data_IF_938932445981
#
_entry.id   IF_938932445981
#
_cell.length_a   1.000
_cell.length_b   1.000
_cell.length_c   1.000
_cell.angle_alpha   90.00
_cell.angle_beta   90.00
_cell.angle_gamma   90.00
#
_symmetry.space_group_name_H-M   'P 1'
#
loop_
_entity.id
_entity.type
_entity.pdbx_description
1 polymer ?
#
# COMPACT_ATOMS: atom_id res chain seq x y z
N UNK A 1 4.82 18.12 23.77
CA UNK A 1 3.55 18.02 24.35
C UNK A 1 3.73 16.61 24.59
N UNK A 2 3.75 16.24 26.50
CA UNK A 2 4.01 14.78 26.45
C UNK A 2 2.10 14.74 27.02
N UNK A 3 2.64 13.08 26.75
CA UNK A 3 0.95 12.42 27.34
C UNK A 3 1.59 11.84 27.75
N UNK A 4 0.30 12.06 29.44
CA UNK A 4 0.36 11.07 30.43
C UNK A 4 -1.39 10.36 30.59
N UNK A 5 -0.89 8.77 30.99
CA UNK A 5 -1.63 7.81 30.70
C UNK A 5 -2.12 7.87 31.88
N UNK A 6 -3.27 7.71 32.81
CA UNK A 6 -4.13 7.11 32.99
C UNK A 6 -4.93 6.26 33.00
N UNK A 7 -4.37 5.09 33.57
CA UNK A 7 -5.51 3.56 33.80
C UNK A 7 -6.26 4.07 35.00
N UNK A 8 -7.64 3.45 34.62
CA UNK A 8 -8.42 3.78 35.62
C UNK A 8 -9.39 1.99 35.70
N UNK A 9 -9.32 0.50 36.10
CA UNK A 9 -9.78 -0.28 36.42
C UNK A 9 -10.98 0.18 37.45
N UNK A 10 -12.21 -0.62 37.41
CA UNK A 10 -12.89 -0.81 38.35
C UNK A 10 -13.92 -1.96 38.06
N UNK A 11 -14.03 -2.98 39.46
CA UNK A 11 -14.62 -4.55 39.86
C UNK A 11 -15.94 -4.67 39.37
N UNK A 12 -16.19 -5.86 39.44
CA UNK A 12 -17.33 -6.26 39.12
C UNK A 12 -18.59 -6.98 40.16
N UNK A 13 -19.60 -6.55 40.00
CA UNK A 13 -20.92 -7.52 40.10
C UNK A 13 -22.07 -6.83 39.99
N UNK A 14 -23.45 -7.60 39.75
CA UNK A 14 -23.77 -9.31 39.62
C UNK A 14 -25.35 -8.76 39.25
N UNK A 15 -25.28 -9.94 38.30
CA UNK A 15 -26.90 -10.94 38.85
C UNK A 15 -28.16 -10.97 38.49
N UNK A 16 -28.77 -11.94 37.59
CA UNK A 16 -30.12 -12.18 37.49
C UNK A 16 -30.85 -11.91 36.32
N UNK A 17 -31.77 -12.18 35.26
CA UNK A 17 -32.79 -13.68 35.11
C UNK A 17 -32.58 -14.14 33.69
N UNK A 18 -33.28 -15.48 34.32
CA UNK A 18 -33.81 -16.41 33.32
C UNK A 18 -34.64 -15.99 32.11
N UNK A 19 -34.76 -17.10 30.75
CA UNK A 19 -35.61 -17.33 29.96
C UNK A 19 -35.21 -17.14 28.64
N UNK A 20 -35.20 -17.84 27.70
CA UNK A 20 -35.97 -19.28 27.53
C UNK A 20 -36.07 -19.19 26.24
N UNK A 21 -35.60 -19.04 25.02
CA UNK A 21 -35.91 -19.46 23.68
C UNK A 21 -35.08 -20.16 22.82
N UNK A 22 -35.37 -21.25 22.14
CA UNK A 22 -34.25 -22.17 21.64
C UNK A 22 -34.40 -21.37 20.07
N UNK A 23 -33.40 -21.38 19.04
CA UNK A 23 -33.19 -21.63 17.55
C UNK A 23 -32.09 -21.94 17.76
N UNK A 24 -31.83 -23.25 17.08
CA UNK A 24 -30.80 -23.92 16.12
C UNK A 24 -30.48 -23.28 14.86
N UNK A 25 -29.66 -22.94 14.67
CA UNK A 25 -28.86 -22.54 13.53
C UNK A 25 -27.41 -22.73 13.84
N UNK A 26 -27.38 -24.65 13.05
CA UNK A 26 -26.29 -24.71 12.48
C UNK A 26 -24.62 -24.35 12.50
N UNK A 27 -24.50 -24.99 13.27
CA UNK A 27 -22.44 -25.93 13.12
C UNK A 27 -22.06 -25.18 11.56
N UNK A 28 -21.03 -24.23 11.61
CA UNK A 28 -19.88 -24.28 10.96
C UNK A 28 -18.94 -23.61 11.94
N UNK A 29 -18.79 -25.02 12.79
CA UNK A 29 -17.57 -25.21 13.51
C UNK A 29 -16.04 -25.15 12.27
N UNK A 30 -15.14 -24.34 12.27
CA UNK A 30 -13.95 -24.66 12.22
C UNK A 30 -12.91 -24.03 12.59
N UNK A 31 -12.70 -24.89 14.19
CA UNK A 31 -10.92 -24.80 14.77
C UNK A 31 -9.92 -25.07 13.73
N UNK A 32 -8.73 -24.52 13.85
CA UNK A 32 -7.91 -23.51 14.84
C UNK A 32 -6.57 -23.17 13.66
N UNK A 33 -5.27 -23.09 14.24
CA UNK A 33 -5.66 -21.86 15.32
C UNK A 33 -4.00 -20.51 14.62
N UNK A 34 -4.21 -19.71 14.31
CA UNK A 34 -3.16 -18.80 14.76
C UNK A 34 -3.53 -17.24 15.77
N UNK A 35 -3.11 -17.68 17.32
CA UNK A 35 -2.61 -16.69 17.98
C UNK A 35 -1.77 -14.92 17.21
N UNK A 36 -2.43 -14.74 16.51
CA UNK A 36 -2.02 -13.21 16.10
C UNK A 36 -1.99 -12.89 16.89
N UNK A 37 -0.80 -12.63 18.34
CA UNK A 37 -0.41 -11.43 18.60
C UNK A 37 -1.03 -10.39 18.00
N UNK A 38 -1.92 -9.30 19.09
CA UNK A 38 -2.31 -8.22 18.95
C UNK A 38 -1.97 -7.52 17.92
N UNK A 39 -2.09 -7.57 16.47
CA UNK A 39 -1.63 -6.94 16.01
C UNK A 39 -2.72 -5.26 15.99
N UNK A 40 -1.80 -4.84 16.47
CA UNK A 40 -2.53 -3.14 16.62
C UNK A 40 -3.25 -2.97 15.72
N UNK A 41 -4.84 -2.43 15.35
CA UNK A 41 -5.41 -2.39 14.06
C UNK A 41 -5.06 -1.27 13.90
N UNK A 42 -4.27 -1.11 12.91
CA UNK A 42 -3.69 0.14 11.52
C UNK A 42 -4.83 0.11 10.93
N UNK A 43 -5.05 1.30 11.34
CA UNK A 43 -6.95 2.19 10.55
C UNK A 43 -6.22 3.00 9.86
N UNK A 44 -5.89 2.99 8.31
CA UNK A 44 -5.99 3.76 7.72
C UNK A 44 -7.01 4.92 6.64
N UNK A 45 -6.45 5.66 6.64
CA UNK A 45 -7.21 7.14 6.62
C UNK A 45 -6.62 7.90 4.90
N UNK A 46 -7.72 8.23 4.59
CA UNK A 46 -6.60 8.50 2.85
C UNK A 46 -7.85 9.43 2.26
N UNK A 47 -7.44 10.46 1.35
CA UNK A 47 -8.25 11.80 0.60
C UNK A 47 -9.35 11.54 0.08
N UNK A 48 -9.63 9.80 -0.43
CA UNK A 48 -10.35 9.20 -1.33
C UNK A 48 -10.50 7.51 -0.61
N UNK A 49 -11.66 6.83 -0.80
CA UNK A 49 -11.96 6.04 -0.36
C UNK A 49 -11.04 4.88 -1.24
N UNK A 50 -10.65 5.02 -2.76
CA UNK A 50 -9.74 4.62 -3.42
C UNK A 50 -8.83 3.91 -3.10
N UNK A 51 -8.19 4.87 -2.61
CA UNK A 51 -6.67 4.80 -1.99
C UNK A 51 -6.76 4.40 -1.16
N UNK A 52 -7.96 4.30 -0.26
CA UNK A 52 -7.62 3.55 1.30
C UNK A 52 -7.91 1.91 0.74
N UNK A 53 -8.61 1.60 -0.13
CA UNK A 53 -9.57 0.54 -0.42
C UNK A 53 -7.71 -0.05 -1.44
N UNK A 54 -6.77 0.50 -1.84
CA UNK A 54 -5.46 0.17 -2.16
C UNK A 54 -4.78 -0.48 -1.25
N UNK A 55 -4.53 0.63 0.32
CA UNK A 55 -4.01 0.16 0.76
C UNK A 55 -4.11 -0.84 1.96
N UNK A 56 -5.37 -1.00 1.92
CA UNK A 56 -6.11 -2.27 2.42
C UNK A 56 -5.54 -3.67 1.90
N UNK A 57 -5.18 -3.60 0.51
CA UNK A 57 -5.20 -4.75 -0.60
C UNK A 57 -4.19 -5.29 -0.44
N UNK A 58 -3.06 -4.12 -0.52
CA UNK A 58 -1.58 -3.87 -0.06
C UNK A 58 -1.01 -4.90 1.38
N UNK A 59 -1.90 -4.57 2.15
CA UNK A 59 -1.93 -5.32 3.64
C UNK A 59 -2.01 -6.47 3.51
N UNK A 60 -3.50 -6.60 2.73
CA UNK A 60 -3.76 -8.06 2.60
C UNK A 60 -2.69 -9.07 1.86
N UNK A 61 -1.99 -8.39 1.40
CA UNK A 61 -0.71 -9.15 0.42
C UNK A 61 0.74 -9.12 1.26
N UNK A 62 0.30 -8.77 2.39
CA UNK A 62 1.39 -8.32 3.84
C UNK A 62 3.05 -7.38 3.28
N UNK A 63 1.61 -6.10 2.34
CA UNK A 63 2.78 -5.17 2.21
C UNK A 63 1.67 -4.00 3.52
N UNK A 64 2.61 -3.93 4.18
CA UNK A 64 2.19 -2.64 5.32
C UNK A 64 2.53 -0.96 5.09
N UNK A 65 2.01 -0.14 4.99
CA UNK A 65 2.31 1.09 5.03
C UNK A 65 2.73 1.41 6.63
N UNK A 66 3.90 1.68 7.36
CA UNK A 66 3.96 1.39 8.50
C UNK A 66 4.06 2.83 9.37
N UNK A 67 4.72 3.88 8.48
CA UNK A 67 4.57 5.27 8.94
C UNK A 67 4.81 6.10 7.29
N UNK A 68 4.32 7.62 7.49
CA UNK A 68 4.32 8.19 6.81
C UNK A 68 4.72 10.12 6.90
N UNK A 69 5.80 10.12 6.70
CA UNK A 69 6.26 12.15 6.89
C UNK A 69 6.42 12.57 5.78
N UNK A 70 6.33 13.63 5.75
CA UNK A 70 6.17 14.70 4.61
C UNK A 70 7.60 14.20 3.19
N UNK A 71 8.12 13.96 3.92
CA UNK A 71 10.02 13.38 2.96
C UNK A 71 10.06 12.10 2.95
N UNK A 72 9.24 10.90 3.96
CA UNK A 72 9.65 9.59 3.80
C UNK A 72 8.29 9.03 3.79
N UNK A 73 8.35 7.73 3.43
CA UNK A 73 7.44 6.68 3.41
C UNK A 73 8.23 5.50 4.25
N UNK A 74 7.74 4.43 4.95
CA UNK A 74 8.05 3.25 5.37
C UNK A 74 7.01 2.31 5.02
N UNK A 75 7.18 1.43 4.52
CA UNK A 75 6.65 0.24 4.41
C UNK A 75 7.67 -0.75 4.38
N UNK A 76 6.24 -2.27 5.37
CA UNK A 76 6.95 -3.05 5.51
C UNK A 76 6.75 -4.12 4.32
N UNK A 77 7.41 -5.18 3.81
CA UNK A 77 7.45 -5.98 2.88
C UNK A 77 8.06 -7.57 3.03
N UNK A 78 6.74 -8.33 2.85
CA UNK A 78 7.16 -9.68 3.31
C UNK A 78 8.46 -10.41 3.06
N UNK A 79 9.39 -10.00 2.29
CA UNK A 79 10.73 -11.18 1.94
C UNK A 79 11.88 -9.73 1.94
N UNK A 80 11.83 -8.22 2.39
CA UNK A 80 12.83 -7.11 2.18
C UNK A 80 12.71 -6.53 3.28
N UNK A 81 11.66 -6.49 4.57
CA UNK A 81 11.62 -6.30 5.96
C UNK A 81 11.20 -4.66 5.43
N UNK A 82 11.78 -3.97 6.68
CA UNK A 82 11.17 -2.21 6.53
C UNK A 82 11.88 -1.43 5.64
N UNK A 83 11.59 -0.65 4.60
CA UNK A 83 11.95 -0.02 3.79
C UNK A 83 11.69 1.32 3.86
N UNK A 84 12.26 2.32 4.41
CA UNK A 84 12.00 3.89 4.12
C UNK A 84 12.61 4.35 2.65
N UNK A 85 11.26 5.09 2.11
CA UNK A 85 11.64 5.67 0.90
C UNK A 85 11.76 7.21 1.22
N UNK A 86 12.82 7.73 0.91
CA UNK A 86 12.45 9.28 0.58
C UNK A 86 11.47 10.21 -0.61
N UNK A 87 10.72 10.87 -0.68
CA UNK A 87 9.92 11.47 -0.75
C UNK A 87 9.88 13.27 -1.51
N UNK A 88 10.54 13.00 -2.83
CA UNK A 88 11.51 14.24 -3.18
C UNK A 88 10.16 15.08 -3.52
N UNK A 89 9.24 14.41 -4.26
CA UNK A 89 7.92 15.01 -4.86
C UNK A 89 6.39 14.60 -4.23
N UNK A 90 5.45 15.33 -4.39
CA UNK A 90 3.89 15.04 -4.31
C UNK A 90 3.25 15.65 -5.57
N UNK A 91 2.87 15.47 -6.60
CA UNK A 91 1.97 15.90 -7.46
C UNK A 91 0.74 15.16 -6.90
N UNK A 92 0.13 16.06 -6.28
CA UNK A 92 -1.39 15.88 -6.19
C UNK A 92 -2.66 15.64 -6.93
N UNK A 93 -3.52 14.64 -7.15
CA UNK A 93 -4.53 14.89 -7.79
C UNK A 93 -4.94 16.31 -8.32
N UNK A 94 -5.25 16.18 -9.97
CA UNK A 94 -5.70 17.40 -10.66
C UNK A 94 -6.74 16.84 -11.65
N UNK A 95 -7.67 17.16 -11.54
CA UNK A 95 -9.26 17.17 -12.21
C UNK A 95 -8.87 17.04 -14.05
N UNK A 96 -7.92 18.49 -14.09
CA UNK A 96 -7.20 18.60 -15.62
C UNK A 96 -6.52 17.69 -15.86
N UNK A 97 -5.53 16.66 -15.46
CA UNK A 97 -4.43 15.79 -16.10
C UNK A 97 -5.24 14.55 -15.55
N UNK A 98 -6.08 14.08 -14.57
CA UNK A 98 -6.97 13.28 -13.75
C UNK A 98 -5.62 11.87 -13.78
N UNK A 99 -4.69 12.23 -12.98
CA UNK A 99 -3.30 11.38 -12.16
C UNK A 99 -3.01 12.03 -11.16
N UNK A 100 -2.44 10.97 -10.36
CA UNK A 100 -1.19 11.75 -9.00
C UNK A 100 -0.07 11.03 -9.24
N UNK A 101 0.56 11.84 -8.84
CA UNK A 101 2.26 11.21 -9.19
C UNK A 101 3.03 11.51 -7.52
N UNK A 102 3.95 10.85 -7.59
CA UNK A 102 5.01 10.74 -6.30
C UNK A 102 5.86 10.48 -6.78
N UNK A 103 7.25 11.32 -6.57
CA UNK A 103 8.84 11.33 -7.10
C UNK A 103 9.82 10.66 -5.66
N UNK A 104 9.95 9.48 -6.09
CA UNK A 104 10.69 8.66 -4.56
C UNK A 104 11.92 8.72 -5.04
N UNK A 105 12.63 8.74 -4.62
CA UNK A 105 14.61 8.02 -4.12
C UNK A 105 14.35 6.62 -3.36
N UNK A 106 14.90 5.54 -4.52
CA UNK A 106 14.78 4.13 -3.85
C UNK A 106 16.18 4.17 -2.68
N UNK A 107 16.05 3.59 -1.66
CA UNK A 107 16.82 3.35 -0.35
C UNK A 107 18.35 2.72 -0.73
N UNK A 108 18.22 1.66 -1.23
CA UNK A 108 19.52 0.74 -1.53
C UNK A 108 20.32 1.01 -2.98
N UNK A 109 19.17 1.89 -3.70
CA UNK A 109 19.96 1.89 -5.20
C UNK A 109 20.06 3.51 -5.74
N UNK A 110 19.76 4.49 -4.62
CA UNK A 110 19.56 5.55 -5.58
C UNK A 110 19.13 6.45 -6.49
N UNK A 111 18.26 5.66 -6.84
CA UNK A 111 17.58 5.64 -8.15
C UNK A 111 16.34 6.30 -7.64
N UNK A 112 16.22 7.24 -8.58
CA UNK A 112 14.62 8.06 -8.94
C UNK A 112 13.39 7.87 -9.67
N UNK A 113 12.29 7.04 -9.21
CA UNK A 113 11.78 6.49 -9.35
C UNK A 113 10.24 7.51 -9.51
N UNK A 114 9.64 7.47 -10.38
CA UNK A 114 8.12 8.61 -10.22
C UNK A 114 7.14 7.37 -10.39
N UNK A 115 6.33 7.18 -9.37
CA UNK A 115 5.11 6.19 -9.41
C UNK A 115 3.64 7.37 -9.93
N UNK A 116 2.97 6.75 -10.62
CA UNK A 116 1.59 7.38 -11.52
C UNK A 116 0.31 6.66 -11.10
N UNK A 117 -0.64 6.98 -10.85
CA UNK A 117 -2.05 6.19 -10.43
C UNK A 117 -3.14 7.19 -11.63
N UNK A 118 -3.59 6.80 -11.84
CA UNK A 118 -4.91 8.07 -12.42
C UNK A 118 -5.63 6.98 -13.63
N UNK A 119 -6.33 7.75 -14.25
CA UNK A 119 -7.08 7.49 -14.89
C UNK A 119 -6.95 6.54 -16.72
N UNK A 120 -7.12 5.41 -17.24
CA UNK A 120 -6.53 4.24 -17.94
C UNK A 120 -6.16 5.81 -19.39
N UNK A 121 -6.75 6.08 -19.84
CA UNK A 121 -6.79 7.06 -21.37
C UNK A 121 -5.17 8.07 -20.58
N UNK A 122 -4.85 8.51 -19.57
CA UNK A 122 -4.39 9.31 -19.77
C UNK A 122 -2.73 8.66 -19.32
N UNK A 123 -3.00 7.62 -18.41
CA UNK A 123 -1.70 6.94 -17.72
C UNK A 123 -1.20 5.60 -19.12
N UNK A 124 -2.10 5.33 -20.50
CA UNK A 124 -1.45 4.89 -21.36
C UNK A 124 -1.16 5.49 -22.67
N UNK A 125 -1.44 6.92 -22.77
CA UNK A 125 -0.77 8.07 -23.42
C UNK A 125 0.53 8.36 -23.04
N UNK A 126 0.92 8.01 -21.55
CA UNK A 126 2.39 8.16 -21.00
C UNK A 126 3.37 6.76 -21.85
N UNK A 127 2.41 5.76 -21.51
CA UNK A 127 3.77 4.33 -21.41
C UNK A 127 4.71 4.99 -22.87
N UNK A 128 5.60 4.42 -23.22
CA UNK A 128 6.68 3.82 -24.26
C UNK A 128 5.83 3.22 -25.11
N UNK A 129 6.07 3.36 -26.22
CA UNK A 129 5.73 2.08 -27.41
C UNK A 129 5.99 0.72 -26.59
N UNK A 130 5.58 -0.10 -26.84
CA UNK A 130 5.92 -1.50 -26.65
C UNK A 130 6.91 -1.81 -28.02
N UNK A 131 8.26 -1.76 -28.05
CA UNK A 131 8.93 -2.06 -28.76
C UNK A 131 9.16 -3.82 -29.29
N UNK A 132 8.05 -3.86 -29.73
CA UNK A 132 7.92 -5.05 -30.96
C UNK A 132 9.20 -4.91 -32.22
N UNK A 133 10.23 -5.76 -30.98
CA UNK A 133 11.49 -5.98 -32.05
C UNK A 133 11.47 -6.15 -33.36
N UNK A 134 11.96 -5.06 -34.32
CA UNK A 134 12.38 -5.45 -35.41
C UNK A 134 13.46 -4.94 -35.84
N UNK A 135 14.59 -5.96 -35.80
CA UNK A 135 15.57 -5.92 -36.57
C UNK A 135 16.89 -5.15 -34.98
N UNK A 136 18.00 -6.55 -34.71
CA UNK A 136 19.25 -5.87 -33.85
C UNK A 136 20.43 -5.48 -34.94
N UNK A 137 20.11 -4.96 -35.89
CA UNK A 137 21.36 -5.13 -36.93
C UNK A 137 20.79 -3.64 -37.94
N UNK A 138 21.37 -2.10 -37.70
CA UNK A 138 21.82 -1.46 -38.51
C UNK A 138 22.81 -2.02 -39.98
N UNK A 139 22.31 -2.00 -41.01
CA UNK A 139 23.80 -2.46 -41.65
C UNK A 139 24.75 -1.53 -41.73
N UNK A 140 25.60 -2.48 -41.16
CA UNK A 140 26.78 -2.13 -41.03
C UNK A 140 27.19 -0.81 -42.57
N UNK A 141 27.57 0.05 -43.27
CA UNK A 141 28.26 1.13 -44.13
C UNK A 141 29.44 0.33 -44.44
N UNK A 142 29.02 -0.62 -45.99
CA UNK A 142 30.19 -0.81 -46.97
C UNK A 142 31.11 0.10 -47.32
N UNK A 143 31.89 -0.25 -46.38
CA UNK A 143 33.60 0.28 -46.93
C UNK A 143 33.50 -0.27 -48.59
N UNK A 144 33.39 0.77 -48.95
CA UNK A 144 33.53 0.76 -50.62
C UNK A 144 35.24 1.26 -50.75
N UNK A 145 35.97 0.79 -50.85
CA UNK A 145 37.13 1.64 -51.03
C UNK A 145 37.18 2.04 -52.19
N UNK A 146 38.38 2.82 -52.43
CA UNK A 146 39.42 3.19 -53.39
C UNK A 146 40.28 4.36 -53.16
#
# INVERSE_FOLDING_TARGET
MLLRLEEKLGPPTSTIASNGYSSTTESWEQECPKEAQPQQELRFEAESPDEAALVYAAKAYNCALVNRLHDQVSVELPHLGRLTFELLHTLGFDSIRKRMSVVIRHPLTDEINVYTKGADSVVMDLLLPCSSGTDPYPAAPQFLGR
#
